data_IF_556446746526
#
_entry.id   IF_556446746526
#
_cell.length_a   1.000
_cell.length_b   1.000
_cell.length_c   1.000
_cell.angle_alpha   90.00
_cell.angle_beta   90.00
_cell.angle_gamma   90.00
#
_symmetry.space_group_name_H-M   'P 1'
#
loop_
_entity.id
_entity.type
_entity.pdbx_description
1 polymer ?
#
# COMPACT_ATOMS: atom_id res chain seq x y z
N UNK A 1 -25.77 -14.87 -8.77
CA UNK A 1 -25.40 -15.03 -7.43
C UNK A 1 -26.13 -14.30 -6.34
N UNK A 2 -26.25 -14.41 -5.12
CA UNK A 2 -26.79 -13.39 -4.50
C UNK A 2 -26.22 -11.61 -4.12
N UNK A 3 -27.06 -10.88 -3.96
CA UNK A 3 -26.63 -9.72 -4.32
C UNK A 3 -26.33 -9.37 -2.55
N UNK A 4 -26.32 -9.80 -1.65
CA UNK A 4 -26.93 -10.24 -0.06
C UNK A 4 -25.44 -10.22 0.32
N UNK A 5 -24.42 -11.55 -0.68
CA UNK A 5 -23.22 -12.02 0.46
C UNK A 5 -22.65 -12.40 -1.07
N UNK A 6 -20.94 -12.17 -0.35
CA UNK A 6 -19.88 -13.38 -1.28
C UNK A 6 -19.12 -13.39 -0.71
N UNK A 7 -18.26 -14.50 -0.88
CA UNK A 7 -17.25 -15.31 -0.10
C UNK A 7 -15.78 -14.92 -1.61
N UNK A 8 -14.85 -14.99 -1.15
CA UNK A 8 -13.51 -15.12 -1.30
C UNK A 8 -12.52 -16.07 -1.07
N UNK A 9 -11.17 -16.31 -1.23
CA UNK A 9 -10.11 -17.58 -0.81
C UNK A 9 -8.86 -16.14 -0.55
N UNK A 10 -8.69 -15.92 0.33
CA UNK A 10 -7.61 -14.99 0.16
C UNK A 10 -6.21 -14.98 -0.31
N UNK A 11 -5.79 -16.75 -0.91
CA UNK A 11 -4.85 -17.44 -1.30
C UNK A 11 -5.25 -17.11 -3.11
N UNK A 12 -6.28 -17.04 -3.31
CA UNK A 12 -6.91 -17.04 -4.85
C UNK A 12 -6.78 -15.43 -4.98
N UNK A 13 -6.70 -14.47 -4.12
CA UNK A 13 -5.99 -12.48 -4.43
C UNK A 13 -4.77 -12.91 -5.42
N UNK A 14 -5.03 -11.80 -6.03
CA UNK A 14 -3.24 -11.74 -6.86
C UNK A 14 -2.86 -10.80 -5.41
N UNK A 15 -1.25 -11.08 -5.89
CA UNK A 15 -0.53 -10.48 -4.56
C UNK A 15 0.05 -9.78 -5.30
N UNK A 16 -0.21 -8.36 -5.43
CA UNK A 16 0.46 -7.12 -5.95
C UNK A 16 1.83 -6.94 -5.18
N UNK A 17 2.81 -6.90 -5.77
CA UNK A 17 4.53 -6.21 -5.69
C UNK A 17 4.11 -4.82 -5.35
N UNK A 18 4.13 -4.34 -4.08
CA UNK A 18 4.17 -2.52 -3.69
C UNK A 18 4.94 -1.83 -3.35
N UNK A 19 5.77 -2.45 -2.53
CA UNK A 19 7.13 -1.88 -1.89
C UNK A 19 7.90 -2.77 -1.19
N UNK A 20 9.12 -3.22 -1.59
CA UNK A 20 10.71 -3.63 -1.58
C UNK A 20 9.52 -5.27 -1.66
N UNK A 21 9.71 -6.38 -0.72
CA UNK A 21 9.35 -7.66 -1.28
C UNK A 21 8.11 -7.76 -0.26
N UNK A 22 6.85 -6.62 0.05
CA UNK A 22 5.81 -6.37 0.30
C UNK A 22 5.03 -7.15 -0.62
N UNK A 23 3.72 -7.55 -0.36
CA UNK A 23 3.07 -8.57 -1.35
C UNK A 23 1.50 -7.81 -0.97
N UNK A 24 0.56 -7.22 -1.76
CA UNK A 24 -0.46 -6.69 -1.17
C UNK A 24 -1.63 -7.30 -1.67
N UNK A 25 -2.89 -8.01 -0.52
CA UNK A 25 -3.98 -8.42 -1.03
C UNK A 25 -5.43 -7.77 -1.35
N UNK A 26 -5.75 -7.13 -2.13
CA UNK A 26 -7.00 -5.84 -2.12
C UNK A 26 -7.99 -6.25 -1.88
N UNK A 27 -8.07 -7.21 -0.38
CA UNK A 27 -9.20 -7.94 0.19
C UNK A 27 -10.13 -6.35 0.26
N UNK A 28 -10.04 -5.86 1.00
CA UNK A 28 -11.28 -4.50 0.80
C UNK A 28 -11.45 -3.79 -0.25
N UNK A 29 -11.08 -3.65 -1.19
CA UNK A 29 -11.57 -3.30 -2.45
C UNK A 29 -12.37 -4.43 -3.43
N UNK A 30 -11.54 -5.53 -3.46
CA UNK A 30 -12.30 -6.67 -3.84
C UNK A 30 -13.88 -7.36 -3.44
N UNK A 31 -13.68 -6.74 -2.34
CA UNK A 31 -15.20 -6.88 -1.50
C UNK A 31 -16.02 -6.33 -1.34
N UNK A 32 -15.60 -4.98 -2.04
CA UNK A 32 -16.13 -3.17 -1.45
C UNK A 32 -16.62 -3.80 -0.30
N UNK A 33 -15.52 -3.88 0.92
CA UNK A 33 -15.56 -2.95 2.30
C UNK A 33 -15.65 -1.62 2.83
N UNK A 34 -16.80 -0.64 3.15
CA UNK A 34 -16.82 0.69 3.69
C UNK A 34 -16.46 0.78 4.63
N UNK A 35 -16.89 -0.13 5.69
CA UNK A 35 -16.78 0.35 7.16
C UNK A 35 -15.28 -0.29 8.02
N UNK A 36 -14.35 -0.70 7.43
CA UNK A 36 -13.37 -0.84 7.86
C UNK A 36 -12.41 -0.98 6.75
N UNK A 37 -11.01 -0.81 7.38
CA UNK A 37 -9.85 -1.29 6.78
C UNK A 37 -9.36 -2.90 6.62
N UNK A 38 -9.23 -3.72 5.22
CA UNK A 38 -9.09 -5.37 5.65
C UNK A 38 -8.07 -4.93 4.73
N UNK A 39 -6.92 -6.06 4.83
CA UNK A 39 -6.15 -6.22 3.42
C UNK A 39 -5.23 -7.31 4.15
N UNK A 40 -4.64 -8.39 2.89
CA UNK A 40 -3.99 -9.47 3.51
C UNK A 40 -2.59 -9.00 2.83
N UNK A 41 -1.20 -9.65 3.64
CA UNK A 41 0.21 -9.31 2.70
C UNK A 41 0.76 -10.73 2.94
N UNK A 42 1.52 -11.12 1.98
CA UNK A 42 2.15 -12.61 1.76
C UNK A 42 3.57 -12.68 1.33
N UNK A 43 4.50 -13.12 2.57
CA UNK A 43 5.63 -13.21 2.40
C UNK A 43 5.80 -15.04 1.57
N UNK A 44 6.62 -14.78 0.62
CA UNK A 44 6.69 -15.82 -0.45
C UNK A 44 7.92 -16.77 0.47
N UNK A 45 8.83 -16.16 0.52
CA UNK A 45 10.22 -16.81 1.48
C UNK A 45 10.58 -15.96 2.86
N UNK A 46 11.35 -16.45 3.76
CA UNK A 46 11.61 -15.85 4.88
C UNK A 46 12.59 -14.98 4.87
N UNK A 47 11.90 -13.84 5.77
CA UNK A 47 12.96 -12.03 5.41
C UNK A 47 11.77 -11.20 4.87
N UNK A 48 11.04 -12.30 3.79
CA UNK A 48 10.10 -11.32 3.16
C UNK A 48 9.04 -10.42 4.22
N UNK A 49 9.00 -8.88 3.84
CA UNK A 49 7.81 -8.14 4.38
C UNK A 49 6.58 -8.64 4.40
N UNK A 50 5.87 -8.71 5.50
CA UNK A 50 4.75 -9.12 5.83
C UNK A 50 3.81 -7.95 6.59
N UNK A 51 4.47 -7.14 7.48
CA UNK A 51 3.89 -6.10 8.11
C UNK A 51 4.96 -4.56 7.39
N UNK A 52 4.67 -3.99 7.06
CA UNK A 52 5.93 -2.74 6.71
C UNK A 52 6.15 -1.76 8.05
N UNK A 53 7.01 -1.49 8.46
CA UNK A 53 7.90 -0.14 9.23
C UNK A 53 6.99 0.50 9.47
N UNK A 54 5.85 0.69 10.41
CA UNK A 54 5.00 1.90 10.24
C UNK A 54 4.39 2.47 12.05
N UNK A 55 4.15 3.24 12.22
CA UNK A 55 2.91 3.77 13.04
C UNK A 55 1.64 3.94 12.49
N UNK A 56 0.48 3.63 13.11
CA UNK A 56 -1.30 4.22 12.80
C UNK A 56 -1.19 5.65 13.82
N UNK A 57 -0.22 6.69 13.97
CA UNK A 57 -0.86 7.44 15.04
C UNK A 57 -1.29 8.69 14.37
N UNK A 58 -0.78 8.76 12.96
CA UNK A 58 -1.51 9.77 11.97
C UNK A 58 -2.66 9.61 11.40
N UNK A 59 -3.19 7.96 11.45
CA UNK A 59 -4.77 7.77 10.91
C UNK A 59 -5.15 7.73 12.47
N UNK A 60 -4.85 7.25 13.51
CA UNK A 60 -5.42 7.05 14.61
C UNK A 60 -6.32 5.69 14.69
N UNK A 61 -5.74 4.44 14.08
CA UNK A 61 -6.32 3.41 13.86
C UNK A 61 -6.25 2.12 14.63
N UNK A 62 -6.91 1.65 15.42
CA UNK A 62 -6.20 0.27 16.17
C UNK A 62 -6.50 -0.66 15.24
N UNK A 63 -5.49 -1.65 15.21
CA UNK A 63 -5.31 -2.64 14.24
C UNK A 63 -5.19 -3.91 15.06
N UNK A 64 -5.82 -5.31 14.07
CA UNK A 64 -5.66 -6.83 14.43
C UNK A 64 -4.73 -7.10 13.32
N UNK A 65 -4.05 -7.81 13.40
CA UNK A 65 -3.26 -8.61 12.80
C UNK A 65 -3.60 -9.89 12.87
N UNK A 66 -3.85 -10.75 11.91
CA UNK A 66 -4.02 -12.13 12.48
C UNK A 66 -3.35 -13.14 10.95
N UNK A 67 -2.55 -13.41 11.97
CA UNK A 67 -1.62 -14.77 11.13
C UNK A 67 -2.27 -16.08 10.46
N UNK A 68 -2.73 -16.18 8.96
CA UNK A 68 -3.49 -17.37 8.50
C UNK A 68 -2.52 -18.33 8.12
N UNK A 69 -1.74 -18.09 7.79
CA UNK A 69 -0.68 -18.99 7.41
C UNK A 69 0.91 -19.11 7.61
N UNK A 70 1.50 -20.17 8.19
CA UNK A 70 3.04 -19.64 8.26
C UNK A 70 3.39 -19.00 9.72
N UNK A 71 4.20 -18.39 9.24
CA UNK A 71 4.71 -18.18 11.19
C UNK A 71 5.67 -16.41 10.75
N UNK A 72 4.91 -15.68 11.25
CA UNK A 72 5.69 -13.95 11.45
C UNK A 72 6.55 -13.84 12.07
N UNK A 73 7.52 -13.09 12.35
CA UNK A 73 8.04 -12.63 13.27
C UNK A 73 7.82 -10.91 13.42
N UNK A 74 6.98 -10.67 14.59
CA UNK A 74 6.67 -8.89 14.48
C UNK A 74 7.91 -8.91 15.44
N UNK A 75 7.69 -7.24 15.11
CA UNK A 75 8.91 -6.19 16.20
C UNK A 75 7.52 -5.00 16.31
N UNK A 76 7.20 -4.75 17.73
CA UNK A 76 6.37 -4.33 18.67
C UNK A 76 7.36 -3.83 19.67
N UNK A 77 7.39 -1.66 19.26
CA UNK A 77 8.23 -1.19 19.58
C UNK A 77 9.83 -1.44 20.13
N UNK A 78 10.27 -2.21 19.58
CA UNK A 78 11.27 -3.56 19.59
C UNK A 78 11.32 -4.69 20.12
N UNK A 79 10.32 -5.01 21.18
CA UNK A 79 10.22 -6.25 21.36
C UNK A 79 9.59 -7.44 20.30
N UNK A 80 10.37 -8.63 20.33
CA UNK A 80 9.88 -9.53 19.25
C UNK A 80 9.21 -10.46 19.93
N UNK A 81 7.78 -10.43 18.83
CA UNK A 81 6.94 -11.56 18.96
C UNK A 81 7.02 -12.91 17.75
N UNK A 82 7.25 -13.76 18.72
CA UNK A 82 6.96 -15.02 17.38
C UNK A 82 5.80 -15.34 17.10
N UNK A 83 4.69 -15.44 16.18
CA UNK A 83 3.54 -15.21 15.43
C UNK A 83 3.14 -16.55 14.34
N UNK A 84 3.29 -17.95 14.89
CA UNK A 84 2.89 -18.92 14.00
C UNK A 84 1.21 -18.84 13.75
N UNK A 85 0.79 -19.43 12.83
CA UNK A 85 -0.70 -19.70 12.18
C UNK A 85 -1.67 -19.36 13.28
N UNK A 86 -2.74 -18.81 13.34
CA UNK A 86 -3.67 -18.57 14.22
C UNK A 86 -3.40 -17.53 15.41
N UNK A 87 -2.37 -17.03 15.28
CA UNK A 87 -2.00 -15.59 16.19
C UNK A 87 -2.59 -14.71 15.87
N UNK A 88 -3.10 -13.95 17.33
CA UNK A 88 -4.39 -12.32 17.13
C UNK A 88 -3.42 -11.52 17.80
N UNK A 89 -2.88 -10.64 16.75
CA UNK A 89 -1.74 -9.48 17.69
C UNK A 89 -2.84 -8.27 17.49
N UNK A 90 -3.15 -7.99 18.36
CA UNK A 90 -4.05 -6.77 18.45
C UNK A 90 -3.53 -5.20 18.78
N UNK A 91 -3.11 -3.91 18.23
CA UNK A 91 -2.56 -2.94 18.78
C UNK A 91 -3.83 -2.11 19.38
N UNK A 92 -3.62 -1.46 20.22
CA UNK A 92 -5.08 -0.86 20.64
C UNK A 92 -4.30 0.63 20.54
N UNK A 93 -2.59 0.57 20.80
CA UNK A 93 -2.62 2.35 20.83
C UNK A 93 -1.83 2.16 19.42
N UNK A 94 -2.13 3.35 18.53
CA UNK A 94 -1.36 3.99 17.38
C UNK A 94 -0.37 3.71 17.18
N UNK A 95 0.40 4.54 18.33
CA UNK A 95 1.65 4.87 18.28
C UNK A 95 2.76 3.87 18.73
N UNK A 96 2.02 2.75 18.90
CA UNK A 96 3.54 1.36 18.75
C UNK A 96 3.21 1.48 17.04
N UNK A 97 5.00 1.68 17.05
CA UNK A 97 5.37 1.12 16.03
C UNK A 97 5.94 -0.14 15.82
N UNK A 98 5.09 -0.58 14.86
CA UNK A 98 4.96 -2.17 14.09
C UNK A 98 5.73 -2.84 12.91
N UNK A 99 6.61 -4.04 12.34
CA UNK A 99 7.08 -4.50 11.62
C UNK A 99 6.83 -5.85 11.58
N UNK A 100 6.46 -6.56 10.06
CA UNK A 100 6.58 -7.94 10.84
C UNK A 100 7.60 -8.60 9.69
N UNK A 101 8.26 -9.85 9.25
CA UNK A 101 8.76 -10.56 8.48
C UNK A 101 7.94 -12.22 8.48
N UNK A 102 8.04 -12.65 7.07
CA UNK A 102 7.50 -14.10 7.07
C UNK A 102 9.30 -14.63 7.59
N UNK A 103 8.74 -15.71 8.76
CA UNK A 103 9.64 -16.70 9.05
C UNK A 103 9.54 -17.73 8.56
N UNK A 104 8.59 -18.51 8.01
CA UNK A 104 8.61 -19.49 7.23
C UNK A 104 8.16 -19.12 5.86
N UNK A 105 8.26 -19.74 4.81
CA UNK A 105 7.45 -19.21 3.47
C UNK A 105 5.88 -19.80 3.19
N UNK A 106 5.87 -18.41 2.18
CA UNK A 106 3.78 -18.50 2.21
C UNK A 106 3.29 -18.36 3.51
N UNK A 107 3.87 -17.22 3.86
CA UNK A 107 3.17 -16.56 5.28
C UNK A 107 2.42 -15.80 5.01
N UNK A 108 1.16 -15.87 5.55
CA UNK A 108 -0.18 -14.47 5.04
C UNK A 108 -0.62 -14.00 6.85
N UNK A 109 -0.43 -13.06 6.61
CA UNK A 109 -0.99 -11.86 7.52
C UNK A 109 -2.32 -11.43 6.79
N UNK A 110 -3.24 -11.27 7.63
CA UNK A 110 -4.36 -10.33 7.25
C UNK A 110 -4.38 -9.31 8.34
N UNK A 111 -4.40 -8.21 7.85
CA UNK A 111 -4.75 -6.94 8.58
C UNK A 111 -5.71 -5.88 8.71
N UNK A 112 -6.54 -5.99 9.94
CA UNK A 112 -7.97 -5.16 9.95
C UNK A 112 -7.50 -4.43 11.20
N UNK A 113 -8.21 -2.98 9.99
CA UNK A 113 -8.17 -1.81 11.15
C UNK A 113 -9.21 -0.71 11.14
N UNK A 114 -9.41 0.39 11.90
CA UNK A 114 -10.19 1.40 11.70
C UNK A 114 -10.25 2.13 12.85
N UNK A 115 -11.14 2.98 12.63
CA UNK A 115 -10.56 4.54 13.85
C UNK A 115 -11.75 4.63 14.66
N UNK A 116 -11.42 4.35 15.98
CA UNK A 116 -12.47 3.71 16.99
C UNK A 116 -13.73 5.07 17.16
N UNK A 117 -15.10 4.59 17.24
CA UNK A 117 -16.31 5.29 17.20
C UNK A 117 -16.57 6.46 15.74
N UNK A 118 -15.43 6.14 14.83
CA UNK A 118 -15.91 7.11 13.34
C UNK A 118 -15.86 5.84 12.24
N UNK A 119 -16.54 6.54 11.42
CA UNK A 119 -16.73 6.10 9.81
C UNK A 119 -15.20 5.68 9.80
N UNK A 120 -15.04 4.62 8.94
CA UNK A 120 -13.62 4.26 8.04
C UNK A 120 -13.89 5.17 6.70
N UNK A 121 -12.32 5.72 6.53
CA UNK A 121 -12.39 6.26 5.10
C UNK A 121 -11.39 5.74 4.73
N UNK A 122 -11.14 5.13 3.67
CA UNK A 122 -10.05 4.27 2.56
C UNK A 122 -9.50 5.56 2.56
N UNK A 123 -7.99 5.12 2.75
CA UNK A 123 -6.54 5.55 2.78
C UNK A 123 -6.09 5.86 0.75
N UNK A 124 -5.56 7.24 0.79
CA UNK A 124 -5.19 6.98 -0.51
C UNK A 124 -4.05 6.00 -1.20
N UNK A 125 -3.33 5.02 -0.27
CA UNK A 125 -2.32 4.55 -0.58
C UNK A 125 -2.86 3.44 -1.49
N UNK A 126 -4.08 3.12 -1.10
CA UNK A 126 -5.01 1.97 -1.55
C UNK A 126 -4.92 1.80 -3.13
N UNK A 127 -5.32 3.35 -3.68
CA UNK A 127 -5.34 3.25 -5.39
C UNK A 127 -3.81 3.29 -5.30
N UNK A 128 -2.68 3.69 -5.06
CA UNK A 128 -1.61 3.66 -5.77
C UNK A 128 -0.73 2.34 -5.35
N UNK A 129 -0.91 1.53 -4.56
CA UNK A 129 -0.87 -0.13 -4.86
C UNK A 129 -1.83 -0.78 -5.64
N UNK A 130 -2.92 -0.15 -5.53
CA UNK A 130 -3.83 -1.03 -6.94
C UNK A 130 -3.50 -1.22 -8.15
N UNK A 131 -2.94 0.16 -8.88
CA UNK A 131 -2.00 1.31 -9.93
C UNK A 131 -1.09 -0.24 -9.90
N UNK A 132 -0.34 -0.63 -9.19
CA UNK A 132 0.98 -1.58 -9.82
C UNK A 132 0.53 -2.40 -9.81
N UNK A 133 -0.39 -3.42 -10.00
CA UNK A 133 -0.86 -4.46 -10.62
C UNK A 133 -0.88 -4.26 -12.27
N UNK A 134 -0.74 -2.97 -12.79
CA UNK A 134 -0.91 -2.85 -14.33
C UNK A 134 0.77 -2.64 -14.34
N UNK A 135 1.34 -3.10 -13.89
CA UNK A 135 3.04 -3.69 -14.37
C UNK A 135 2.94 -4.59 -15.38
N UNK A 136 2.21 -5.69 -15.06
CA UNK A 136 2.41 -6.98 -15.73
C UNK A 136 0.89 -7.54 -15.87
N UNK A 137 0.02 -7.41 -17.06
CA UNK A 137 0.66 -6.70 -18.00
C UNK A 137 0.61 -5.68 -18.17
N UNK A 138 1.71 -4.84 -18.34
CA UNK A 138 2.22 -3.13 -18.53
C UNK A 138 0.84 -2.55 -19.37
N UNK A 139 -0.15 -1.92 -18.92
CA UNK A 139 -0.92 -1.05 -19.28
C UNK A 139 -0.82 0.42 -18.32
N UNK A 140 0.10 1.02 -18.77
CA UNK A 140 -0.12 2.39 -17.82
C UNK A 140 -1.78 3.42 -18.42
N UNK A 141 -1.95 3.04 -19.66
CA UNK A 141 -3.61 3.77 -19.53
C UNK A 141 -4.27 3.55 -18.43
N UNK A 142 -4.62 2.40 -17.91
CA UNK A 142 -5.09 1.60 -17.45
C UNK A 142 -4.57 2.21 -15.88
N UNK A 143 -3.58 2.23 -15.11
CA UNK A 143 -3.12 3.04 -14.67
C UNK A 143 -3.53 4.39 -13.96
N UNK A 144 -3.34 5.24 -15.36
CA UNK A 144 -3.63 6.31 -14.85
C UNK A 144 -5.34 6.72 -14.69
N UNK A 145 -5.78 5.88 -15.63
CA UNK A 145 -7.21 6.35 -15.37
C UNK A 145 -7.46 6.17 -13.55
N UNK A 146 -6.94 4.91 -12.84
CA UNK A 146 -7.36 4.48 -11.43
C UNK A 146 -6.46 5.90 -10.83
N UNK A 147 -5.42 6.30 -11.07
CA UNK A 147 -4.90 7.42 -10.81
C UNK A 147 -5.90 8.40 -10.64
N UNK A 148 -6.83 8.86 -11.84
CA UNK A 148 -7.51 9.88 -12.03
C UNK A 148 -8.75 9.80 -11.29
N UNK A 149 -8.87 8.56 -10.70
CA UNK A 149 -10.23 8.41 -9.65
C UNK A 149 -9.36 8.80 -8.17
N UNK A 150 -8.19 8.21 -8.31
CA UNK A 150 -7.77 8.98 -6.87
C UNK A 150 -7.64 10.27 -6.86
N UNK A 151 -6.97 10.85 -8.00
CA UNK A 151 -7.36 12.53 -7.67
C UNK A 151 -8.15 13.27 -7.78
N UNK A 152 -9.52 12.81 -7.91
CA UNK A 152 -10.86 12.82 -7.80
C UNK A 152 -11.69 13.07 -6.46
N UNK A 153 -10.75 12.00 -5.33
CA UNK A 153 -11.41 11.47 -4.62
C UNK A 153 -10.30 12.29 -3.50
N UNK A 154 -8.68 12.52 -3.58
CA UNK A 154 -7.75 13.03 -2.70
C UNK A 154 -7.31 13.88 -3.52
N UNK A 155 -7.89 15.27 -4.02
CA UNK A 155 -7.30 16.30 -4.39
C UNK A 155 -6.01 16.52 -2.95
N UNK A 156 -4.92 17.14 -4.63
CA UNK A 156 -3.51 17.74 -3.73
C UNK A 156 -2.66 16.76 -2.31
N UNK A 157 -3.13 15.17 -2.74
CA UNK A 157 -2.93 14.54 -1.86
C UNK A 157 -1.06 14.02 -2.82
N UNK A 158 0.15 14.28 -1.72
CA UNK A 158 1.47 14.32 -2.92
C UNK A 158 1.56 12.80 -3.06
N UNK A 159 1.24 11.75 -2.33
CA UNK A 159 1.79 10.37 -2.71
C UNK A 159 0.24 10.17 -3.84
N UNK A 160 -0.19 10.65 -3.90
CA UNK A 160 -1.34 10.40 -4.86
C UNK A 160 -0.84 10.92 -6.67
N UNK A 161 -0.84 12.34 -6.17
CA UNK A 161 0.20 12.49 -7.53
C UNK A 161 1.54 12.40 -8.26
N UNK A 162 2.32 11.99 -6.39
CA UNK A 162 3.72 11.59 -7.37
C UNK A 162 3.22 10.53 -8.06
N UNK A 163 2.54 9.34 -7.87
CA UNK A 163 2.23 7.79 -8.60
C UNK A 163 1.94 8.22 -9.74
N UNK A 164 0.78 9.64 -9.50
CA UNK A 164 0.57 9.47 -11.17
C UNK A 164 1.52 10.33 -12.09
N UNK A 165 2.60 11.13 -11.66
CA UNK A 165 4.03 11.46 -12.20
C UNK A 165 4.85 9.94 -12.60
N UNK A 166 4.63 9.15 -11.81
CA UNK A 166 5.25 8.29 -12.45
C UNK A 166 4.39 7.23 -13.60
N UNK A 167 3.60 6.92 -13.32
CA UNK A 167 2.31 6.42 -14.25
C UNK A 167 2.77 7.67 -15.47
N UNK A 168 2.64 8.76 -15.86
CA UNK A 168 2.68 9.79 -16.55
C UNK A 168 3.60 9.41 -17.49
N UNK A 169 5.17 9.30 -16.86
CA UNK A 169 6.35 8.57 -16.99
C UNK A 169 6.31 7.85 -18.07
N UNK A 170 5.80 6.66 -17.48
CA UNK A 170 6.08 5.57 -18.03
C UNK A 170 5.11 5.06 -19.26
N UNK A 171 3.86 6.16 -19.23
CA UNK A 171 3.12 6.19 -20.71
C UNK A 171 3.86 7.19 -21.90
N UNK A 172 5.33 7.49 -21.54
CA UNK A 172 5.95 8.44 -22.45
C UNK A 172 5.28 9.44 -22.51
N UNK A 173 4.42 10.50 -21.31
CA UNK A 173 4.48 11.75 -20.77
C UNK A 173 4.96 12.67 -20.28
N UNK A 174 6.56 13.32 -20.50
CA UNK A 174 7.29 13.58 -19.47
C UNK A 174 6.73 15.01 -19.49
N UNK A 175 6.49 15.45 -20.21
CA UNK A 175 5.95 17.15 -19.97
C UNK A 175 5.03 17.16 -18.77
N UNK A 176 3.92 16.05 -18.50
CA UNK A 176 2.53 16.32 -17.97
C UNK A 176 3.20 15.77 -16.56
N UNK A 177 4.08 14.47 -16.37
CA UNK A 177 5.32 13.69 -15.22
C UNK A 177 5.46 15.02 -14.31
N UNK A 178 6.25 15.44 -15.49
CA UNK A 178 7.12 16.95 -14.78
C UNK A 178 5.69 17.94 -14.29
N UNK A 179 4.94 18.31 -14.78
CA UNK A 179 3.83 18.95 -14.02
C UNK A 179 3.41 18.57 -12.44
N UNK A 180 3.30 17.69 -12.78
CA UNK A 180 2.63 16.74 -11.81
C UNK A 180 3.35 16.54 -10.41
N UNK A 181 4.90 16.26 -11.30
CA UNK A 181 5.49 16.05 -9.79
C UNK A 181 5.99 17.41 -9.44
N UNK A 182 6.17 18.69 -10.13
CA UNK A 182 5.75 19.74 -9.40
C UNK A 182 5.12 20.04 -8.10
N UNK A 183 4.02 19.42 -8.61
CA UNK A 183 3.18 19.92 -7.51
C UNK A 183 3.00 18.88 -6.52
N UNK A 184 3.08 17.44 -6.73
CA UNK A 184 3.50 16.75 -5.61
C UNK A 184 4.95 17.40 -4.93
N UNK A 185 6.08 17.89 -5.19
CA UNK A 185 7.01 18.25 -4.34
C UNK A 185 6.73 19.70 -3.65
N UNK A 186 5.74 20.10 -4.17
CA UNK A 186 5.45 21.44 -3.47
C UNK A 186 4.28 21.10 -2.28
N UNK A 187 4.00 19.54 -2.04
CA UNK A 187 2.94 19.43 -1.05
C UNK A 187 3.49 18.83 -0.11
N UNK A 188 4.86 17.74 -0.66
CA UNK A 188 5.95 17.62 0.30
C UNK A 188 7.47 17.14 -0.17
N UNK A 189 8.21 18.62 0.38
CA UNK A 189 9.38 18.19 -0.72
C UNK A 189 10.18 17.60 -0.82
N UNK A 190 9.77 16.48 0.28
CA UNK A 190 10.62 14.69 0.40
C UNK A 190 10.33 14.20 -1.07
N UNK A 191 9.37 14.53 -1.64
CA UNK A 191 9.45 13.88 -3.03
C UNK A 191 10.40 14.28 -4.01
N UNK A 192 10.99 15.14 -4.26
CA UNK A 192 12.50 15.67 -4.89
C UNK A 192 13.37 14.50 -4.67
N UNK A 193 13.62 13.92 -3.38
CA UNK A 193 14.59 12.87 -2.85
C UNK A 193 14.40 11.44 -3.66
N UNK A 194 13.18 11.28 -3.09
CA UNK A 194 12.28 9.95 -3.82
C UNK A 194 12.58 9.91 -5.29
N UNK A 195 12.03 11.03 -5.97
CA UNK A 195 12.09 11.07 -7.76
C UNK A 195 13.53 10.89 -8.37
N UNK A 196 14.70 11.16 -7.50
CA UNK A 196 16.11 11.17 -7.79
C UNK A 196 16.36 9.61 -8.16
N UNK A 197 15.84 8.89 -7.21
CA UNK A 197 16.01 7.71 -7.62
C UNK A 197 15.38 6.64 -7.61
N UNK A 198 14.12 7.30 -8.95
CA UNK A 198 13.01 6.55 -8.98
C UNK A 198 13.25 5.89 -10.41
N UNK A 199 13.48 4.81 -10.49
CA UNK A 199 13.42 4.36 -12.33
C UNK A 199 12.32 4.72 -12.95
N UNK A 200 10.60 4.69 -12.93
CA UNK A 200 10.08 5.44 -13.37
C UNK A 200 10.04 6.71 -13.91
N UNK A 201 10.95 7.27 -13.34
CA UNK A 201 11.09 8.79 -13.56
C UNK A 201 12.29 9.39 -14.28
N UNK A 202 13.04 8.16 -14.80
CA UNK A 202 14.39 8.22 -15.67
C UNK A 202 13.92 9.59 -16.29
N UNK A 203 12.68 9.54 -17.43
CA UNK A 203 12.65 10.27 -18.39
C UNK A 203 12.79 11.72 -17.98
N UNK A 204 12.58 12.24 -16.76
CA UNK A 204 12.61 13.40 -16.03
C UNK A 204 13.50 13.85 -15.05
N UNK A 205 14.69 12.83 -14.85
CA UNK A 205 15.86 13.19 -13.79
C UNK A 205 16.42 14.24 -13.99
N UNK A 206 16.65 14.69 -15.34
CA UNK A 206 17.34 16.18 -16.02
C UNK A 206 16.50 17.26 -15.03
N UNK A 207 15.78 17.38 -14.81
CA UNK A 207 14.56 18.09 -15.20
C UNK A 207 14.73 18.20 -13.63
N UNK A 208 14.31 17.31 -12.76
CA UNK A 208 14.52 17.00 -11.31
C UNK A 208 16.01 17.55 -10.75
N UNK A 209 17.08 17.45 -11.47
CA UNK A 209 18.04 17.69 -10.76
C UNK A 209 18.73 19.17 -10.92
N UNK A 210 17.75 20.06 -12.26
CA UNK A 210 18.17 21.26 -12.70
C UNK A 210 17.17 22.28 -11.58
N UNK A 211 16.03 21.87 -10.86
CA UNK A 211 15.45 22.82 -10.25
C UNK A 211 15.56 22.49 -8.76
#
# INVERSE_FOLDING_TARGET
>A
MSDRWTSLRVDELPAIKVAGDLRWKPVRRTLGIEAFGMNAYTGEKPGDDVVERHSEETLRHEEVYVVLSGRASFELDGETLDAPAGTIVFLRDPSVRRYATAAEPNTTVLAVGGKPGEAYTPSAWEWYFEAERFREPFDPEAALRLMDEANQRFPDHAGVLYSTACWEALAGRPDDAWTTLQRAIELDPRSREWALRDDDLASIHDRISAG
#
